data_IF_234424542549
#
_entry.id   IF_234424542549
#
_cell.length_a   1.000
_cell.length_b   1.000
_cell.length_c   1.000
_cell.angle_alpha   90.00
_cell.angle_beta   90.00
_cell.angle_gamma   90.00
#
_symmetry.space_group_name_H-M   'P 1'
#
loop_
_entity.id
_entity.type
_entity.pdbx_description
1 polymer ?
#
# COMPACT_ATOMS: atom_id res chain seq x y z
N UNK A 1 -54.65 39.36 10.02
CA UNK A 1 -53.49 39.20 8.92
C UNK A 1 -52.15 39.20 9.80
N UNK A 2 -51.48 38.39 10.19
CA UNK A 2 -50.07 38.52 10.91
C UNK A 2 -49.41 37.67 9.63
N UNK A 3 -48.11 38.69 9.36
CA UNK A 3 -47.29 38.36 8.25
C UNK A 3 -46.10 37.82 9.05
N UNK A 4 -45.68 36.47 8.50
CA UNK A 4 -44.94 35.52 9.40
C UNK A 4 -43.67 35.68 8.44
N UNK A 5 -42.47 36.67 8.88
CA UNK A 5 -41.13 36.59 8.08
C UNK A 5 -40.32 34.90 8.38
N UNK A 6 -40.39 34.39 7.10
CA UNK A 6 -39.03 33.36 6.93
C UNK A 6 -37.67 34.04 7.16
N UNK A 7 -36.98 33.24 8.04
CA UNK A 7 -35.26 33.77 8.55
C UNK A 7 -34.40 32.98 7.54
N UNK A 8 -33.51 33.74 6.78
CA UNK A 8 -33.12 34.15 6.07
C UNK A 8 -31.31 32.70 6.63
N UNK A 9 -31.26 31.99 5.24
CA UNK A 9 -30.51 31.03 5.29
C UNK A 9 -28.84 31.97 5.60
N UNK A 10 -28.24 31.38 6.73
CA UNK A 10 -27.17 31.93 6.75
C UNK A 10 -26.24 30.87 6.05
N UNK A 11 -25.69 31.54 5.28
CA UNK A 11 -24.34 30.60 3.78
C UNK A 11 -23.03 30.96 5.32
N UNK A 12 -23.02 29.71 6.38
CA UNK A 12 -21.24 29.75 6.44
C UNK A 12 -20.37 29.80 5.42
N UNK A 13 -19.40 30.82 5.24
CA UNK A 13 -18.67 31.00 4.76
C UNK A 13 -17.35 30.07 5.23
N UNK A 14 -17.20 28.52 4.14
CA UNK A 14 -16.09 27.85 4.75
C UNK A 14 -14.78 28.96 4.32
N UNK A 15 -14.37 29.15 5.65
CA UNK A 15 -13.06 29.41 5.98
C UNK A 15 -12.07 29.33 5.41
N UNK A 16 -11.78 29.14 3.93
CA UNK A 16 -10.21 29.46 3.89
C UNK A 16 -9.43 29.20 5.07
N UNK A 17 -8.46 27.95 5.09
CA UNK A 17 -7.40 27.67 6.07
C UNK A 17 -6.21 28.28 5.42
N UNK A 18 -5.93 29.53 6.14
CA UNK A 18 -5.13 30.49 6.06
C UNK A 18 -3.55 29.82 5.72
N UNK A 19 -2.98 30.08 4.80
CA UNK A 19 -1.69 29.28 3.88
C UNK A 19 0.02 30.15 4.92
N UNK A 20 -0.23 30.69 5.85
CA UNK A 20 0.64 31.45 6.80
C UNK A 20 1.11 30.51 7.85
N UNK A 21 1.37 29.59 8.18
CA UNK A 21 1.73 28.79 9.20
C UNK A 21 3.20 27.74 8.56
N UNK A 22 4.32 28.21 9.15
CA UNK A 22 5.51 27.61 8.26
C UNK A 22 6.02 26.48 8.83
N UNK A 23 5.35 25.94 9.86
CA UNK A 23 4.98 24.77 10.28
C UNK A 23 4.05 23.65 9.36
N UNK A 24 3.05 24.63 8.61
CA UNK A 24 2.36 23.30 7.78
C UNK A 24 2.75 22.70 6.73
N UNK A 25 2.82 21.08 6.45
CA UNK A 25 3.15 20.95 5.55
C UNK A 25 2.76 21.21 4.26
N UNK A 26 1.26 21.50 4.34
CA UNK A 26 0.87 21.60 2.71
C UNK A 26 1.22 23.07 2.20
N UNK A 27 1.30 23.83 3.44
CA UNK A 27 1.81 25.40 3.20
C UNK A 27 3.24 25.31 2.24
N UNK A 28 4.38 24.34 2.86
CA UNK A 28 5.66 24.25 2.56
C UNK A 28 5.38 23.44 0.98
N UNK A 29 4.52 22.47 0.95
CA UNK A 29 4.48 21.48 -0.54
C UNK A 29 4.39 22.46 -1.84
N UNK A 30 3.11 23.35 -1.46
CA UNK A 30 2.12 24.26 -2.15
C UNK A 30 3.29 25.38 -2.72
N UNK A 31 4.27 25.69 -1.21
CA UNK A 31 5.60 27.28 -2.04
C UNK A 31 6.37 26.39 -2.89
N UNK A 32 6.86 25.23 -2.20
CA UNK A 32 7.79 24.02 -3.07
C UNK A 32 7.32 24.16 -4.47
N UNK A 33 6.09 23.88 -4.55
CA UNK A 33 5.41 23.37 -6.12
C UNK A 33 5.63 21.87 -6.43
N UNK A 34 5.67 21.12 -5.52
CA UNK A 34 6.01 19.66 -5.69
C UNK A 34 5.68 18.99 -4.16
N UNK A 35 4.91 17.82 -4.52
CA UNK A 35 4.60 16.76 -2.85
C UNK A 35 5.55 15.45 -3.51
N UNK A 36 6.03 15.28 -2.71
CA UNK A 36 7.19 14.37 -3.07
C UNK A 36 6.59 12.56 -2.05
N UNK A 37 6.46 11.84 -3.03
CA UNK A 37 6.05 10.33 -2.75
C UNK A 37 7.12 9.80 -2.44
N UNK A 38 7.04 8.53 -1.39
CA UNK A 38 8.13 7.44 -1.27
C UNK A 38 7.24 6.11 -2.03
N UNK A 39 7.93 5.20 -2.72
CA UNK A 39 7.28 4.09 -3.15
C UNK A 39 7.88 3.05 -3.52
N UNK A 40 7.64 1.80 -3.78
CA UNK A 40 8.54 0.75 -4.17
C UNK A 40 9.23 0.70 -5.55
N UNK A 41 7.94 0.93 -6.71
CA UNK A 41 8.62 0.69 -7.51
C UNK A 41 8.63 -0.93 -8.01
N UNK A 42 8.41 -1.48 -7.72
CA UNK A 42 8.44 -3.13 -7.60
C UNK A 42 7.22 -3.84 -7.74
N UNK A 43 6.13 -3.44 -7.21
CA UNK A 43 5.05 -4.27 -6.76
C UNK A 43 4.00 -4.14 -8.08
N UNK A 44 3.88 -4.50 -8.78
CA UNK A 44 2.43 -4.54 -9.32
C UNK A 44 1.17 -4.65 -8.82
N UNK A 45 0.10 -4.98 -8.99
CA UNK A 45 -0.37 -3.72 -10.13
C UNK A 45 -0.49 -2.03 -9.62
N UNK A 46 0.38 -2.08 -8.19
CA UNK A 46 -0.35 -0.56 -7.65
C UNK A 46 1.54 -0.16 -7.52
N UNK A 47 2.43 -0.14 -7.85
CA UNK A 47 4.05 0.59 -7.99
C UNK A 47 4.80 -0.33 -9.05
N UNK A 48 5.25 0.03 -9.98
CA UNK A 48 6.09 -1.01 -10.63
C UNK A 48 6.39 -0.27 -12.22
N UNK A 49 7.63 -0.38 -12.89
CA UNK A 49 8.31 -0.15 -13.85
C UNK A 49 7.34 -0.76 -14.80
N UNK A 50 7.11 0.19 -16.01
CA UNK A 50 6.29 -0.67 -17.22
C UNK A 50 7.59 -1.51 -18.23
N UNK A 51 6.91 -2.03 -19.45
CA UNK A 51 7.73 -2.27 -20.41
C UNK A 51 8.75 -1.10 -20.89
N UNK A 52 8.56 0.25 -21.14
CA UNK A 52 9.36 1.26 -21.27
C UNK A 52 10.13 1.93 -20.02
N UNK A 53 10.30 1.57 -19.01
CA UNK A 53 10.84 1.62 -17.55
C UNK A 53 10.35 2.68 -16.90
N UNK A 54 8.58 3.01 -17.13
CA UNK A 54 8.18 4.34 -16.79
C UNK A 54 7.42 3.53 -15.37
N UNK A 55 7.72 4.33 -14.24
CA UNK A 55 6.97 4.33 -13.32
C UNK A 55 5.00 4.59 -13.10
N UNK A 56 4.75 3.25 -13.25
CA UNK A 56 3.17 3.50 -13.22
C UNK A 56 2.65 2.66 -12.04
N UNK A 57 1.28 2.51 -12.11
CA UNK A 57 0.84 1.33 -11.23
C UNK A 57 -0.85 2.39 -10.58
N UNK A 58 -1.58 1.77 -9.88
CA UNK A 58 -2.67 2.20 -9.19
C UNK A 58 -2.42 3.38 -8.63
N UNK A 59 -1.19 3.34 -7.55
CA UNK A 59 -1.14 3.94 -6.66
C UNK A 59 -0.45 5.79 -6.70
N UNK A 60 0.32 5.29 -7.80
CA UNK A 60 0.82 6.17 -8.68
C UNK A 60 -0.04 7.12 -9.58
N UNK A 61 -0.70 6.58 -9.93
CA UNK A 61 -2.07 7.45 -10.56
C UNK A 61 -2.65 8.28 -9.72
N UNK A 62 -3.34 7.57 -8.93
CA UNK A 62 -3.65 8.02 -7.13
C UNK A 62 -2.89 9.47 -6.81
N UNK A 63 -1.52 9.13 -6.37
CA UNK A 63 -0.72 10.40 -6.17
C UNK A 63 -0.85 11.32 -7.17
N UNK A 64 -0.77 11.13 -8.71
CA UNK A 64 -0.48 11.88 -8.98
C UNK A 64 -1.48 13.10 -9.10
N UNK A 65 -3.03 12.57 -9.22
CA UNK A 65 -4.47 12.48 -9.07
C UNK A 65 -4.09 13.45 -8.04
N UNK A 66 -3.66 13.12 -6.70
CA UNK A 66 -3.82 13.89 -5.57
C UNK A 66 -2.61 15.52 -5.86
N UNK A 67 -1.79 15.30 -6.39
CA UNK A 67 -0.98 16.59 -6.34
C UNK A 67 -1.38 17.43 -7.59
N UNK A 68 -2.83 16.73 -8.63
CA UNK A 68 -3.21 17.72 -9.65
C UNK A 68 -4.05 18.71 -8.71
N UNK A 69 -4.88 18.13 -7.63
CA UNK A 69 -5.54 18.84 -7.12
C UNK A 69 -4.83 19.54 -5.93
N UNK A 70 -3.63 19.45 -5.75
CA UNK A 70 -3.00 20.20 -5.12
C UNK A 70 -2.46 21.53 -5.33
N UNK A 71 -2.67 21.23 -7.08
CA UNK A 71 -2.04 22.79 -7.88
C UNK A 71 -0.67 22.35 -7.92
N UNK A 72 0.34 21.44 -7.48
CA UNK A 72 1.59 21.36 -7.34
C UNK A 72 1.87 19.80 -8.51
N UNK A 73 2.76 19.50 -8.61
CA UNK A 73 3.91 18.39 -9.05
C UNK A 73 3.94 17.31 -8.23
N UNK A 74 4.00 15.83 -8.58
CA UNK A 74 4.38 14.81 -8.24
C UNK A 74 5.41 14.28 -8.48
N UNK A 75 6.54 14.04 -7.33
CA UNK A 75 7.51 13.57 -7.41
C UNK A 75 7.84 12.25 -6.81
N UNK A 76 8.56 11.13 -7.05
CA UNK A 76 8.20 10.06 -6.66
C UNK A 76 9.68 9.68 -6.19
N UNK A 77 10.32 8.85 -5.10
CA UNK A 77 11.33 8.59 -4.65
C UNK A 77 11.89 7.01 -4.64
N UNK A 78 11.94 6.28 -5.14
CA UNK A 78 12.11 4.59 -4.93
C UNK A 78 12.78 4.20 -3.89
N UNK A 79 12.29 3.40 -2.88
CA UNK A 79 13.33 2.50 -2.31
C UNK A 79 12.37 1.05 -1.38
N UNK A 80 13.31 0.34 -0.89
CA UNK A 80 12.66 -0.75 0.13
C UNK A 80 11.59 -0.70 1.08
N UNK A 81 10.62 -1.27 0.81
CA UNK A 81 9.37 -0.93 1.86
C UNK A 81 10.27 -1.07 3.48
N UNK A 82 10.68 -1.59 3.60
CA UNK A 82 11.01 -1.41 5.31
C UNK A 82 12.18 0.29 5.83
N UNK A 83 12.30 0.68 4.40
CA UNK A 83 12.74 2.17 4.91
C UNK A 83 11.89 3.35 4.01
N UNK A 84 10.48 3.22 3.77
CA UNK A 84 10.02 3.98 3.06
C UNK A 84 9.42 4.66 4.38
N UNK A 85 8.91 3.93 5.35
CA UNK A 85 7.91 4.87 6.53
C UNK A 85 9.22 5.65 7.47
N UNK A 86 10.80 5.06 7.60
CA UNK A 86 11.38 5.92 8.28
C UNK A 86 11.89 6.97 7.34
N UNK A 87 11.59 6.98 5.68
CA UNK A 87 11.60 8.02 5.52
C UNK A 87 10.66 9.36 5.00
N UNK A 88 9.43 8.48 5.66
CA UNK A 88 8.53 10.19 6.02
C UNK A 88 8.76 10.68 7.15
N UNK A 89 9.43 9.89 8.30
CA UNK A 89 9.86 10.02 9.24
C UNK A 89 11.41 11.41 9.25
N UNK A 90 11.77 11.02 8.97
CA UNK A 90 12.93 11.52 8.34
C UNK A 90 12.52 12.91 7.60
N UNK A 91 11.41 12.96 6.91
CA UNK A 91 11.21 14.10 5.55
C UNK A 91 12.07 13.97 4.33
N UNK A 92 12.10 12.97 4.04
CA UNK A 92 12.78 12.39 2.81
C UNK A 92 11.47 12.64 1.64
N UNK A 93 10.21 12.10 2.52
CA UNK A 93 9.34 11.90 1.52
C UNK A 93 8.08 13.34 2.40
N UNK A 94 7.44 13.66 1.65
CA UNK A 94 5.92 14.22 2.16
C UNK A 94 5.28 13.45 2.56
N UNK A 95 4.81 12.27 1.56
CA UNK A 95 3.88 11.28 1.79
C UNK A 95 4.16 9.80 1.04
N UNK A 96 3.59 8.40 1.38
CA UNK A 96 3.64 7.27 0.86
C UNK A 96 2.55 7.20 -0.26
N UNK A 97 2.74 6.46 -1.12
CA UNK A 97 2.28 5.69 -2.21
C UNK A 97 2.51 5.09 -2.64
N UNK A 98 1.94 3.56 -1.69
CA UNK A 98 2.66 1.90 -1.67
C UNK A 98 1.79 1.01 -1.59
N UNK A 99 0.48 1.36 -1.49
CA UNK A 99 -0.58 0.54 -0.45
C UNK A 99 -0.90 0.61 0.51
N UNK A 100 -0.31 1.50 1.30
CA UNK A 100 0.11 1.07 2.81
C UNK A 100 -1.41 1.01 3.59
N UNK A 101 -1.38 0.22 3.97
CA UNK A 101 -2.43 -0.59 5.17
C UNK A 101 -2.74 0.62 6.21
N UNK A 102 -4.17 0.95 6.53
CA UNK A 102 -4.49 1.63 8.12
C UNK A 102 -4.28 0.56 9.30
N UNK A 103 -3.35 0.47 9.74
CA UNK A 103 -3.40 -0.11 11.18
C UNK A 103 -3.36 0.72 12.44
N UNK A 104 -3.83 -0.32 13.80
CA UNK A 104 -3.61 0.48 14.64
C UNK A 104 -2.07 0.88 15.20
N UNK A 105 -1.40 0.36 14.88
CA UNK A 105 -0.16 0.84 15.05
C UNK A 105 0.23 1.99 14.71
N UNK A 106 0.06 2.37 13.07
CA UNK A 106 0.53 2.91 12.00
C UNK A 106 -0.46 4.26 11.85
N UNK A 107 -1.83 4.22 12.22
CA UNK A 107 -2.44 5.32 12.80
C UNK A 107 -1.70 5.98 14.16
N UNK A 108 -1.19 5.40 15.07
CA UNK A 108 -0.76 6.14 15.92
C UNK A 108 0.33 6.99 16.22
N UNK A 109 0.44 7.10 15.12
CA UNK A 109 1.76 7.51 14.45
C UNK A 109 1.88 8.28 12.80
N UNK A 110 1.18 8.19 12.32
CA UNK A 110 1.02 8.69 10.73
C UNK A 110 -0.48 9.16 10.57
N UNK A 111 -0.61 10.15 9.96
CA UNK A 111 -2.09 10.43 9.11
C UNK A 111 -2.13 9.31 7.98
N UNK A 112 -3.75 9.27 7.59
CA UNK A 112 -3.97 8.52 6.66
C UNK A 112 -5.05 8.94 5.87
N UNK A 113 -4.90 9.42 4.23
CA UNK A 113 -6.06 9.33 3.86
C UNK A 113 -7.62 8.59 3.78
N UNK A 114 -8.54 8.79 3.51
CA UNK A 114 -9.83 8.31 3.64
C UNK A 114 -9.35 7.39 2.73
N UNK A 115 -9.48 5.66 3.19
CA UNK A 115 -9.51 4.59 2.38
C UNK A 115 -9.85 4.12 0.94
N UNK A 116 -8.89 4.82 -0.15
CA UNK A 116 -9.58 4.73 -1.30
C UNK A 116 -9.83 3.42 -2.08
N UNK A 117 -9.06 2.08 -1.62
CA UNK A 117 -8.85 0.82 -2.36
C UNK A 117 -8.96 -0.23 -1.03
N UNK A 118 -9.72 -1.59 -1.37
CA UNK A 118 -9.82 -2.71 -0.19
C UNK A 118 -9.67 -3.56 -1.21
N UNK A 119 -8.50 -3.97 -0.60
CA UNK A 119 -7.93 -5.78 -1.08
C UNK A 119 -7.83 -7.24 0.01
N UNK A 120 -7.74 -7.80 -0.51
CA UNK A 120 -7.97 -9.14 0.05
C UNK A 120 -6.55 -10.08 0.29
N UNK A 121 -6.11 -10.08 1.38
CA UNK A 121 -5.00 -10.53 1.47
C UNK A 121 -5.23 -12.72 0.83
N UNK A 122 -4.24 -13.01 0.01
CA UNK A 122 -4.07 -14.33 -0.09
C UNK A 122 -2.87 -15.06 0.27
N UNK A 123 -3.39 -16.36 0.12
CA UNK A 123 -1.69 -17.34 0.81
C UNK A 123 -1.41 -17.86 -0.97
N UNK A 124 -0.34 -17.66 -1.43
CA UNK A 124 0.23 -17.97 -2.56
C UNK A 124 1.57 -19.07 -2.32
N UNK A 125 0.81 -20.39 -2.71
CA UNK A 125 1.77 -21.39 -2.66
C UNK A 125 2.28 -22.26 -3.86
N UNK A 126 3.00 -22.95 -4.18
CA UNK A 126 3.72 -24.19 -5.54
C UNK A 126 1.88 -24.60 -6.12
N UNK A 127 2.40 -24.28 -7.36
CA UNK A 127 0.65 -25.69 -8.07
C UNK A 127 0.62 -26.40 -7.69
N UNK A 128 1.84 -27.29 -7.30
CA UNK A 128 1.99 -28.37 -6.91
C UNK A 128 2.28 -29.15 -4.89
N UNK A 129 1.97 -27.58 -4.68
CA UNK A 129 1.75 -28.36 -3.22
C UNK A 129 0.43 -28.26 -2.98
N UNK A 130 0.06 -28.87 -2.17
CA UNK A 130 -1.88 -29.40 -1.34
C UNK A 130 -1.91 -29.02 -0.16
N UNK A 131 0.16 -28.66 0.78
CA UNK A 131 -0.29 -29.14 2.28
C UNK A 131 -0.80 -27.71 2.60
N UNK A 132 -1.08 -26.97 1.85
CA UNK A 132 -1.50 -25.38 2.67
C UNK A 132 -2.48 -25.01 1.86
N UNK A 133 -3.86 -24.73 2.07
CA UNK A 133 -5.40 -25.01 2.02
C UNK A 133 -5.86 -23.33 2.49
N UNK A 134 -5.49 -23.63 3.70
CA UNK A 134 -6.15 -22.15 4.97
C UNK A 134 -4.92 -21.49 5.39
N UNK A 135 -5.39 -20.45 6.53
CA UNK A 135 -4.33 -19.77 7.04
C UNK A 135 -3.93 -20.82 8.34
N UNK A 136 -4.90 -21.53 8.66
CA UNK A 136 -4.41 -22.30 9.90
C UNK A 136 -3.23 -23.71 9.40
N UNK A 137 -3.09 -23.99 8.14
CA UNK A 137 -2.33 -24.75 7.91
C UNK A 137 -0.73 -23.78 7.75
N UNK A 138 -0.81 -22.77 7.81
CA UNK A 138 0.78 -21.84 8.22
C UNK A 138 1.33 -22.10 9.27
N UNK A 139 0.88 -23.17 10.15
CA UNK A 139 1.47 -23.57 11.95
C UNK A 139 2.92 -24.02 11.51
N UNK A 140 3.61 -23.87 11.39
CA UNK A 140 4.75 -23.94 11.59
C UNK A 140 5.57 -24.28 9.99
N UNK A 141 5.05 -23.89 8.94
CA UNK A 141 5.51 -23.29 7.88
C UNK A 141 6.38 -22.17 7.82
N UNK A 142 7.02 -22.33 6.68
CA UNK A 142 7.74 -21.30 6.09
C UNK A 142 7.29 -19.74 5.37
N UNK A 143 7.33 -18.75 5.42
CA UNK A 143 7.04 -17.72 4.64
C UNK A 143 7.93 -16.58 4.37
N UNK A 144 7.96 -16.01 3.02
CA UNK A 144 8.59 -14.97 3.22
C UNK A 144 7.96 -13.42 2.51
N UNK A 145 8.43 -12.32 3.09
CA UNK A 145 7.23 -11.35 2.58
C UNK A 145 8.59 -10.06 3.83
N UNK A 146 8.21 -9.11 3.15
CA UNK A 146 9.14 -7.92 4.07
C UNK A 146 8.97 -7.87 4.90
N UNK A 147 9.77 -7.55 6.48
CA UNK A 147 9.81 -7.88 7.63
C UNK A 147 8.36 -6.83 8.13
N UNK A 148 8.47 -5.74 8.13
CA UNK A 148 7.81 -5.30 8.42
C UNK A 148 6.75 -5.12 7.36
N UNK A 149 5.86 -5.82 7.20
CA UNK A 149 4.99 -5.60 6.29
C UNK A 149 3.91 -6.02 7.05
N UNK A 150 2.70 -5.95 6.93
CA UNK A 150 1.16 -6.83 7.23
C UNK A 150 0.98 -8.12 7.02
N UNK A 151 1.55 -8.31 5.71
CA UNK A 151 1.34 -9.59 5.18
C UNK A 151 2.75 -10.47 6.27
N UNK A 152 3.25 -10.27 6.68
CA UNK A 152 4.68 -11.05 7.66
C UNK A 152 4.30 -10.94 8.90
N UNK A 153 3.53 -10.25 9.49
CA UNK A 153 2.87 -10.28 10.58
C UNK A 153 1.49 -11.00 11.22
N UNK A 154 0.85 -10.96 9.56
CA UNK A 154 -0.74 -12.04 9.67
C UNK A 154 0.06 -13.35 9.38
N UNK A 155 0.97 -14.10 8.69
CA UNK A 155 1.52 -15.68 8.93
C UNK A 155 2.23 -15.58 10.16
N UNK A 156 3.05 -14.64 10.96
CA UNK A 156 3.17 -14.99 12.27
C UNK A 156 2.33 -15.04 13.09
N UNK A 157 1.28 -14.78 12.93
CA UNK A 157 0.10 -14.36 13.57
C UNK A 157 -0.92 -16.14 13.80
N UNK A 158 -0.54 -16.87 12.50
CA UNK A 158 -0.98 -17.97 12.34
C UNK A 158 -0.01 -19.42 12.56
N UNK A 159 1.27 -18.39 13.18
CA UNK A 159 2.25 -19.49 13.28
C UNK A 159 3.43 -19.64 12.70
N UNK A 160 3.27 -19.29 11.63
CA UNK A 160 4.29 -19.41 10.42
C UNK A 160 5.63 -18.61 10.84
N UNK A 161 6.81 -19.06 10.49
CA UNK A 161 8.39 -18.26 10.52
C UNK A 161 8.27 -17.74 9.05
N UNK A 162 8.27 -16.34 9.22
CA UNK A 162 8.81 -15.60 7.91
C UNK A 162 10.36 -15.09 7.74
N UNK A 163 11.10 -15.55 6.64
CA UNK A 163 12.26 -15.67 5.76
C UNK A 163 11.81 -13.99 5.30
N UNK A 164 12.53 -13.14 5.86
CA UNK A 164 12.98 -11.25 5.64
C UNK A 164 13.40 -11.46 4.09
N UNK A 165 12.87 -10.47 3.17
CA UNK A 165 13.51 -10.53 2.21
C UNK A 165 12.94 -8.82 1.33
N UNK A 166 13.43 -7.99 0.28
CA UNK A 166 13.59 -7.15 0.28
C UNK A 166 11.74 -6.41 -0.87
N UNK A 167 11.63 -7.62 -1.33
CA UNK A 167 10.55 -7.44 -2.59
C UNK A 167 9.83 -8.19 -2.89
N UNK A 168 8.59 -8.44 -3.67
CA UNK A 168 7.97 -9.48 -4.18
C UNK A 168 8.67 -10.14 -5.01
N UNK A 169 9.62 -9.78 -5.78
CA UNK A 169 10.25 -11.03 -6.42
C UNK A 169 11.12 -11.93 -5.88
N UNK A 170 11.98 -11.40 -5.10
CA UNK A 170 12.82 -12.08 -4.36
C UNK A 170 11.86 -13.05 -3.61
N UNK A 171 10.20 -12.68 -2.83
CA UNK A 171 9.66 -13.67 -2.31
C UNK A 171 9.16 -15.16 -3.00
N UNK A 172 8.68 -14.65 -4.19
CA UNK A 172 8.59 -15.60 -5.54
C UNK A 172 9.72 -16.56 -6.01
N UNK A 173 10.96 -15.97 -5.89
CA UNK A 173 12.00 -16.80 -6.13
C UNK A 173 12.30 -17.50 -5.05
N UNK A 174 11.97 -17.97 -3.59
CA UNK A 174 12.41 -18.41 -2.93
C UNK A 174 11.02 -19.23 -3.00
N UNK A 175 9.71 -18.89 -2.71
CA UNK A 175 8.56 -19.97 -3.15
C UNK A 175 9.13 -21.13 -4.01
N UNK A 176 9.12 -20.16 -5.31
CA UNK A 176 9.49 -21.43 -6.63
C UNK A 176 10.70 -22.10 -6.58
N UNK A 177 11.90 -21.93 -5.96
CA UNK A 177 13.07 -22.63 -5.34
C UNK A 177 13.08 -23.62 -4.03
N UNK A 178 11.51 -23.99 -3.58
CA UNK A 178 11.41 -24.53 -2.16
C UNK A 178 12.19 -23.55 -1.51
N UNK A 179 12.41 -22.79 -0.90
CA UNK A 179 13.00 -22.81 0.40
C UNK A 179 12.42 -21.78 1.09
N UNK A 180 11.26 -21.79 0.27
CA UNK A 180 9.36 -21.71 1.66
C UNK A 180 8.59 -21.78 1.45
N UNK A 181 8.04 -22.53 2.09
CA UNK A 181 6.64 -22.94 1.78
C UNK A 181 5.23 -21.86 1.40
N UNK A 182 5.31 -21.44 1.53
CA UNK A 182 4.15 -19.82 1.12
C UNK A 182 4.78 -18.46 1.17
N UNK A 183 3.89 -17.68 0.76
CA UNK A 183 4.06 -16.43 1.02
C UNK A 183 2.53 -15.37 1.29
N UNK A 184 2.55 -14.37 1.28
CA UNK A 184 0.66 -13.97 1.74
C UNK A 184 1.22 -12.51 0.88
N UNK A 185 0.40 -11.79 -0.30
CA UNK A 185 0.19 -10.71 -0.68
C UNK A 185 -1.37 -10.85 -1.01
N UNK A 186 -1.42 -8.97 -1.64
CA UNK A 186 -2.84 -8.85 -2.25
C UNK A 186 -3.13 -10.21 -2.97
N UNK A 187 -4.70 -10.21 -3.24
CA UNK A 187 -4.60 -11.56 -4.75
C UNK A 187 -4.28 -10.65 -6.08
N UNK A 188 -5.00 -9.50 -5.81
CA UNK A 188 -4.42 -9.00 -7.16
C UNK A 188 -3.12 -8.78 -8.04
N UNK A 189 -2.40 -8.72 -6.77
CA UNK A 189 -0.58 -8.86 -7.04
C UNK A 189 -0.42 -10.40 -7.63
N UNK A 190 -1.11 -11.34 -7.60
CA UNK A 190 -0.66 -12.44 -7.44
C UNK A 190 -1.18 -12.56 -8.72
N UNK A 191 -2.40 -11.85 -9.23
CA UNK A 191 -3.22 -11.82 -10.36
C UNK A 191 -2.37 -11.15 -11.36
N UNK A 192 -1.97 -10.13 -11.46
CA UNK A 192 -0.77 -9.50 -12.24
C UNK A 192 0.75 -10.14 -12.78
N UNK A 193 0.99 -10.52 -11.78
CA UNK A 193 2.32 -11.70 -11.70
C UNK A 193 1.68 -12.88 -12.44
N UNK A 194 0.72 -13.68 -12.63
CA UNK A 194 0.16 -14.09 -13.67
C UNK A 194 0.25 -14.03 -15.02
N UNK A 195 -0.29 -12.37 -15.54
CA UNK A 195 -0.47 -12.44 -16.62
C UNK A 195 0.99 -11.77 -17.22
N UNK A 196 2.05 -11.93 -16.43
CA UNK A 196 3.25 -12.08 -17.33
C UNK A 196 4.27 -12.73 -16.86
N UNK A 197 3.82 -14.15 -16.11
CA UNK A 197 4.40 -15.40 -16.26
C UNK A 197 4.06 -16.33 -17.29
N UNK A 198 4.69 -16.58 -17.56
CA UNK A 198 3.98 -17.76 -19.02
C UNK A 198 3.23 -18.97 -19.17
N UNK A 199 3.63 -19.06 -17.26
CA UNK A 199 2.96 -20.44 -16.74
C UNK A 199 2.92 -19.96 -15.54
N UNK A 200 1.75 -20.66 -15.09
CA UNK A 200 1.25 -19.95 -13.76
C UNK A 200 2.11 -21.37 -12.38
N UNK A 201 3.34 -20.83 -11.76
CA UNK A 201 4.06 -21.05 -11.13
C UNK A 201 3.77 -21.79 -9.70
N UNK A 202 2.41 -20.69 -9.15
CA UNK A 202 2.02 -21.07 -7.93
C UNK A 202 0.37 -20.72 -8.08
N UNK A 203 -0.56 -21.48 -6.76
CA UNK A 203 -1.76 -21.31 -6.47
C UNK A 203 -2.32 -19.76 -5.49
N UNK A 204 -3.09 -19.59 -5.47
CA UNK A 204 -3.90 -18.29 -4.86
C UNK A 204 -4.99 -19.46 -3.88
N UNK A 205 -4.75 -19.25 -2.69
CA UNK A 205 -5.97 -18.81 -1.81
C UNK A 205 -6.63 -17.74 -0.88
N UNK A 206 -7.64 -17.58 -0.99
CA UNK A 206 -8.05 -16.08 -0.78
C UNK A 206 -8.43 -16.18 0.78
N UNK A 207 -7.66 -15.10 1.71
CA UNK A 207 -8.40 -15.06 3.06
C UNK A 207 -9.90 -15.81 3.11
N UNK A 208 -9.92 -16.15 4.47
CA UNK A 208 -11.59 -15.97 4.97
C UNK A 208 -11.97 -15.12 5.32
N UNK A 209 -13.47 -14.36 4.68
CA UNK A 209 -13.66 -12.84 4.61
C UNK A 209 -13.68 -12.68 6.13
N UNK A 210 -12.61 -11.08 6.42
CA UNK A 210 -12.57 -10.79 7.48
C UNK A 210 -13.94 -9.71 7.21
N UNK A 211 -14.94 -10.22 7.53
CA UNK A 211 -15.99 -8.88 7.94
C UNK A 211 -15.90 -8.09 8.92
N UNK A 212 -15.31 -6.87 8.10
CA UNK A 212 -15.53 -5.77 9.33
C UNK A 212 -16.14 -4.87 8.48
#
# INVERSE_FOLDING_TARGET
MADIAAPAADTSSETAASADNPGDLLAQIQQRGEIVFGTEGTWSPWTYHDENDQLVGFDIEVAQKVAEKLGVKATFLEGEWDGLLAGVDGGRYDSMANGVEITEERAQKYDFSDPYCYIRTAIIVKSDDDSISSFEDLNGKTTANTISSTYATLAESYGAKTTGVDDLNQTIELLLNGRVDATLNAEVTYFGYLVIATRPPARCSPAPNSST
#
